data_IF_991910588093
#
_entry.id   IF_991910588093
#
_cell.length_a   1.000
_cell.length_b   1.000
_cell.length_c   1.000
_cell.angle_alpha   90.00
_cell.angle_beta   90.00
_cell.angle_gamma   90.00
#
_symmetry.space_group_name_H-M   'P 1'
#
loop_
_entity.id
_entity.type
_entity.pdbx_description
1 polymer ?
2 non-polymer ?
3 non-polymer ?
4 water ?
#
# COMPACT_ATOMS: atom_id res chain seq x y z
N UNK A 1 -8.46 0.96 16.90
CA UNK A 1 -8.79 -0.47 16.65
C UNK A 1 -7.61 -1.28 16.10
N UNK A 2 -7.83 -2.58 16.00
CA UNK A 2 -6.86 -3.43 15.37
C UNK A 2 -7.61 -3.95 14.16
N UNK A 3 -6.94 -3.80 13.03
CA UNK A 3 -7.45 -4.16 11.72
C UNK A 3 -6.60 -5.28 11.16
N UNK A 4 -7.25 -6.44 10.92
CA UNK A 4 -6.59 -7.56 10.28
C UNK A 4 -6.58 -7.29 8.76
N UNK A 5 -5.87 -8.15 8.05
CA UNK A 5 -5.61 -7.91 6.67
C UNK A 5 -6.16 -8.98 5.80
N UNK A 6 -7.10 -9.79 6.32
CA UNK A 6 -7.81 -10.83 5.51
C UNK A 6 -8.72 -10.15 4.53
N UNK A 7 -9.20 -8.96 4.86
CA UNK A 7 -9.96 -8.17 3.88
C UNK A 7 -9.17 -6.90 3.63
N UNK A 8 -9.49 -6.17 2.57
CA UNK A 8 -8.88 -4.83 2.40
C UNK A 8 -9.18 -4.00 3.60
N UNK A 9 -8.16 -3.28 4.10
CA UNK A 9 -8.31 -2.39 5.28
C UNK A 9 -8.99 -1.06 4.91
N UNK A 10 -10.29 -1.16 4.57
CA UNK A 10 -11.13 -0.02 4.21
C UNK A 10 -11.68 0.65 5.44
N UNK A 11 -11.63 1.98 5.47
CA UNK A 11 -12.21 2.72 6.55
C UNK A 11 -13.07 3.84 5.97
N UNK A 12 -14.01 4.27 6.79
CA UNK A 12 -14.83 5.39 6.40
C UNK A 12 -14.09 6.70 6.80
N UNK A 13 -14.06 7.67 5.89
CA UNK A 13 -13.50 9.01 6.14
C UNK A 13 -14.56 10.07 5.83
N UNK A 14 -14.37 11.23 6.45
CA UNK A 14 -15.18 12.40 6.23
C UNK A 14 -14.21 13.44 5.81
N UNK A 15 -14.43 14.00 4.64
CA UNK A 15 -13.57 15.03 4.07
C UNK A 15 -14.40 15.95 3.15
N UNK A 16 -14.14 17.23 3.26
CA UNK A 16 -14.88 18.25 2.53
C UNK A 16 -16.38 18.15 2.75
N UNK A 17 -16.78 17.67 3.93
CA UNK A 17 -18.17 17.45 4.30
C UNK A 17 -18.78 16.19 3.71
N UNK A 18 -17.97 15.43 2.94
CA UNK A 18 -18.45 14.20 2.28
C UNK A 18 -17.95 12.94 2.93
N UNK A 19 -18.77 11.89 2.85
CA UNK A 19 -18.41 10.61 3.40
C UNK A 19 -17.82 9.75 2.32
N UNK A 20 -16.65 9.17 2.56
CA UNK A 20 -16.05 8.29 1.56
C UNK A 20 -15.45 7.08 2.24
N UNK A 21 -15.09 6.08 1.48
CA UNK A 21 -14.40 4.89 2.00
C UNK A 21 -12.99 4.99 1.39
N UNK A 22 -12.01 4.59 2.17
CA UNK A 22 -10.59 4.63 1.74
C UNK A 22 -9.82 3.49 2.39
N UNK A 23 -8.78 3.07 1.70
CA UNK A 23 -7.90 1.99 2.09
C UNK A 23 -6.73 2.51 2.92
N UNK A 24 -6.50 1.90 4.09
CA UNK A 24 -5.35 2.26 4.91
C UNK A 24 -4.18 1.54 4.21
N UNK A 25 -3.32 2.35 3.62
CA UNK A 25 -2.32 1.87 2.72
C UNK A 25 -0.86 2.22 3.14
N UNK A 26 -0.21 1.29 3.87
CA UNK A 26 1.15 1.55 4.34
C UNK A 26 2.14 1.71 3.23
N UNK A 27 1.79 1.25 2.04
CA UNK A 27 2.62 1.39 0.86
C UNK A 27 2.59 2.70 0.11
N UNK A 28 1.75 3.61 0.58
CA UNK A 28 1.53 4.91 -0.01
C UNK A 28 2.15 5.96 0.87
N UNK A 29 3.11 6.68 0.33
CA UNK A 29 3.70 7.78 1.12
C UNK A 29 2.63 8.84 1.34
N UNK A 30 1.78 9.00 0.32
CA UNK A 30 0.72 10.02 0.23
C UNK A 30 -0.74 9.48 0.24
N UNK A 31 -1.64 10.42 0.50
CA UNK A 31 -3.06 10.19 0.49
C UNK A 31 -3.61 10.68 -0.86
N UNK A 32 -4.21 9.77 -1.58
CA UNK A 32 -4.73 10.06 -2.88
C UNK A 32 -6.21 9.64 -2.98
N UNK A 33 -7.03 10.61 -3.37
CA UNK A 33 -8.47 10.41 -3.48
C UNK A 33 -8.96 10.68 -4.88
N UNK A 34 -10.00 9.95 -5.28
CA UNK A 34 -10.61 10.23 -6.54
C UNK A 34 -11.15 11.66 -6.60
N UNK A 35 -11.52 12.04 -7.83
CA UNK A 35 -12.05 13.40 -8.09
C UNK A 35 -13.04 13.98 -7.05
N UNK A 36 -12.75 15.19 -6.62
CA UNK A 36 -13.65 15.84 -5.75
C UNK A 36 -13.11 17.23 -5.68
N UNK A 37 -13.97 18.19 -5.29
CA UNK A 37 -13.57 19.58 -5.13
C UNK A 37 -13.19 19.78 -3.68
N UNK A 38 -12.31 20.75 -3.43
CA UNK A 38 -11.90 21.00 -2.08
C UNK A 38 -11.67 22.48 -1.82
N UNK A 39 -12.18 22.91 -0.67
CA UNK A 39 -11.90 24.27 -0.22
C UNK A 39 -10.40 24.57 -0.41
N UNK A 40 -10.10 25.70 -1.07
CA UNK A 40 -8.74 26.22 -1.13
C UNK A 40 -8.01 26.19 -2.44
N UNK A 41 -6.73 26.57 -2.35
CA UNK A 41 -5.80 26.56 -3.47
C UNK A 41 -5.05 25.21 -3.52
N UNK A 42 -4.33 25.00 -4.62
CA UNK A 42 -3.52 23.80 -4.86
C UNK A 42 -2.38 24.05 -5.85
N UNK A 43 -1.48 23.07 -5.98
CA UNK A 43 -0.41 23.10 -6.97
C UNK A 43 -0.49 21.75 -7.71
N UNK A 44 -0.20 21.71 -9.01
CA UNK A 44 -0.23 20.41 -9.71
C UNK A 44 0.96 19.54 -9.25
N UNK A 45 0.85 18.23 -9.48
CA UNK A 45 1.90 17.25 -9.10
C UNK A 45 1.65 15.96 -9.85
N UNK A 46 2.69 15.12 -9.90
CA UNK A 46 2.62 13.80 -10.51
C UNK A 46 3.03 12.80 -9.46
N UNK A 47 2.37 11.64 -9.48
CA UNK A 47 2.71 10.54 -8.59
C UNK A 47 2.68 9.23 -9.35
N UNK A 48 3.49 8.31 -8.87
CA UNK A 48 3.58 7.00 -9.47
C UNK A 48 3.29 5.82 -8.56
N UNK A 49 3.01 4.71 -9.21
CA UNK A 49 2.92 3.44 -8.52
C UNK A 49 3.16 2.38 -9.54
N UNK A 50 2.56 1.25 -9.28
CA UNK A 50 2.64 0.19 -10.21
C UNK A 50 1.81 0.73 -11.37
N UNK A 51 2.32 0.56 -12.56
CA UNK A 51 1.58 1.00 -13.71
C UNK A 51 2.03 2.34 -14.26
N UNK A 52 2.59 3.20 -13.45
CA UNK A 52 2.99 4.44 -14.03
C UNK A 52 2.58 5.62 -13.21
N UNK A 53 2.36 6.73 -13.88
CA UNK A 53 2.16 8.01 -13.21
C UNK A 53 0.80 8.63 -13.44
N UNK A 54 0.29 9.40 -12.47
CA UNK A 54 -0.89 10.20 -12.79
C UNK A 54 -0.68 11.60 -12.30
N UNK A 55 -1.38 12.54 -12.91
CA UNK A 55 -1.36 13.94 -12.48
C UNK A 55 -2.42 14.07 -11.38
N UNK A 56 -2.06 14.76 -10.32
CA UNK A 56 -3.01 15.03 -9.24
C UNK A 56 -2.98 16.49 -8.81
N UNK A 57 -4.04 16.92 -8.11
CA UNK A 57 -4.00 18.25 -7.55
C UNK A 57 -3.74 18.06 -6.09
N UNK A 58 -2.78 18.82 -5.59
CA UNK A 58 -2.32 18.74 -4.24
C UNK A 58 -2.86 19.88 -3.40
N UNK A 59 -3.58 19.51 -2.35
CA UNK A 59 -4.19 20.46 -1.45
C UNK A 59 -3.63 20.29 -0.06
N UNK A 60 -3.19 21.39 0.53
CA UNK A 60 -2.60 21.36 1.86
C UNK A 60 -3.54 21.76 2.97
N UNK A 61 -3.24 21.31 4.16
CA UNK A 61 -4.04 21.67 5.28
C UNK A 61 -5.54 21.33 5.15
N UNK A 62 -5.82 20.13 4.65
CA UNK A 62 -7.19 19.69 4.54
C UNK A 62 -7.48 18.90 5.78
N UNK A 63 -8.70 19.04 6.30
CA UNK A 63 -9.10 18.28 7.44
C UNK A 63 -9.77 16.97 6.97
N UNK A 64 -9.43 15.89 7.68
CA UNK A 64 -10.02 14.63 7.36
C UNK A 64 -10.29 13.81 8.63
N UNK A 65 -11.48 13.28 8.73
CA UNK A 65 -11.84 12.48 9.88
C UNK A 65 -11.69 11.03 9.38
N UNK A 66 -10.72 10.29 9.92
CA UNK A 66 -10.44 8.87 9.52
C UNK A 66 -10.84 8.06 10.70
N UNK A 67 -11.85 7.25 10.49
CA UNK A 67 -12.43 6.46 11.54
C UNK A 67 -12.64 7.29 12.81
N UNK A 68 -13.06 8.55 12.66
CA UNK A 68 -13.33 9.39 13.81
C UNK A 68 -12.13 10.11 14.42
N UNK A 69 -10.92 9.91 13.88
CA UNK A 69 -9.76 10.63 14.36
C UNK A 69 -9.62 11.76 13.35
N UNK A 70 -9.51 12.99 13.84
CA UNK A 70 -9.36 14.15 12.99
C UNK A 70 -7.91 14.32 12.68
N UNK A 71 -7.54 14.61 11.44
CA UNK A 71 -6.16 14.91 11.14
C UNK A 71 -6.21 15.98 10.14
N UNK A 72 -5.14 16.75 10.00
CA UNK A 72 -5.06 17.79 8.99
C UNK A 72 -3.80 17.54 8.16
N UNK A 73 -3.91 17.58 6.83
CA UNK A 73 -2.75 17.27 6.07
C UNK A 73 -3.00 17.43 4.62
N UNK A 74 -1.98 17.12 3.85
CA UNK A 74 -2.09 17.19 2.38
C UNK A 74 -2.87 16.00 1.87
N UNK A 75 -3.75 16.30 0.96
CA UNK A 75 -4.56 15.35 0.28
C UNK A 75 -4.39 15.59 -1.18
N UNK A 76 -4.14 14.54 -1.93
CA UNK A 76 -3.94 14.63 -3.38
C UNK A 76 -5.21 14.18 -4.04
N UNK A 77 -5.61 14.83 -5.13
CA UNK A 77 -6.87 14.47 -5.77
C UNK A 77 -6.65 14.25 -7.29
N UNK A 78 -7.20 13.19 -7.82
CA UNK A 78 -6.92 12.89 -9.19
C UNK A 78 -7.39 11.52 -9.54
N UNK A 79 -6.99 11.02 -10.71
CA UNK A 79 -7.60 9.78 -11.23
C UNK A 79 -7.19 8.42 -10.60
N UNK A 80 -6.94 8.34 -9.30
CA UNK A 80 -6.58 7.05 -8.75
C UNK A 80 -7.77 6.10 -8.82
N UNK A 81 -7.50 4.83 -9.02
CA UNK A 81 -8.56 3.80 -9.08
C UNK A 81 -9.21 3.55 -7.73
N UNK A 82 -8.52 3.96 -6.65
CA UNK A 82 -9.08 3.75 -5.32
C UNK A 82 -8.59 4.81 -4.34
N UNK A 83 -9.45 5.20 -3.41
CA UNK A 83 -9.11 6.15 -2.38
C UNK A 83 -8.02 5.53 -1.45
N UNK A 84 -6.90 6.20 -1.21
CA UNK A 84 -5.90 5.58 -0.29
C UNK A 84 -5.41 6.60 0.73
N UNK A 85 -5.37 6.18 2.00
CA UNK A 85 -4.81 7.00 3.05
C UNK A 85 -3.38 6.50 3.21
N UNK A 86 -2.42 7.39 2.97
CA UNK A 86 -1.03 7.08 2.99
C UNK A 86 -0.41 7.49 4.29
N UNK A 87 0.89 7.24 4.36
CA UNK A 87 1.66 7.43 5.59
C UNK A 87 1.62 8.86 6.14
N UNK A 88 1.54 9.83 5.25
CA UNK A 88 1.44 11.21 5.69
C UNK A 88 0.34 11.38 6.72
N UNK A 89 -0.79 10.69 6.53
CA UNK A 89 -1.88 10.76 7.52
C UNK A 89 -1.91 9.62 8.56
N UNK A 90 -1.43 8.43 8.14
CA UNK A 90 -1.41 7.25 9.01
C UNK A 90 -0.55 7.58 10.26
N UNK A 91 0.58 8.24 10.06
CA UNK A 91 1.34 8.66 11.25
C UNK A 91 0.51 9.52 12.20
N UNK A 92 -0.30 10.44 11.63
CA UNK A 92 -1.03 11.37 12.49
C UNK A 92 -2.14 10.71 13.28
N UNK A 93 -2.58 9.52 12.91
CA UNK A 93 -3.58 8.87 13.74
C UNK A 93 -2.88 7.85 14.59
N UNK A 94 -1.56 7.71 14.44
CA UNK A 94 -0.80 6.79 15.28
C UNK A 94 -0.87 5.35 14.79
N UNK A 95 -0.95 5.18 13.49
CA UNK A 95 -1.17 3.86 13.03
C UNK A 95 0.15 3.10 12.94
N UNK A 96 0.17 1.87 13.45
CA UNK A 96 1.37 0.99 13.37
C UNK A 96 1.06 -0.37 12.73
N UNK A 97 2.09 -0.99 12.14
CA UNK A 97 1.97 -2.41 11.76
C UNK A 97 2.52 -3.28 12.91
N UNK A 98 1.88 -4.39 13.16
CA UNK A 98 2.31 -5.19 14.25
C UNK A 98 2.22 -6.61 13.84
N UNK A 99 3.29 -7.35 14.14
CA UNK A 99 3.34 -8.80 13.92
C UNK A 99 4.27 -9.47 14.96
N UNK B 1 7.22 -7.56 15.70
CA UNK B 1 7.56 -6.15 16.05
C UNK B 1 6.43 -5.16 15.80
N UNK B 2 6.66 -3.94 16.25
CA UNK B 2 5.75 -2.85 15.98
C UNK B 2 6.54 -1.95 15.08
N UNK B 3 5.97 -1.71 13.91
CA UNK B 3 6.55 -0.87 12.88
C UNK B 3 5.72 0.41 12.76
N UNK B 4 6.38 1.55 13.03
CA UNK B 4 5.76 2.85 12.86
C UNK B 4 5.82 3.19 11.38
N UNK B 5 5.18 4.29 11.02
CA UNK B 5 5.04 4.60 9.64
C UNK B 5 5.62 5.92 9.27
N UNK B 6 6.50 6.47 10.12
CA UNK B 6 7.24 7.73 9.79
C UNK B 6 8.22 7.46 8.72
N UNK B 7 8.66 6.24 8.61
CA UNK B 7 9.52 5.92 7.48
C UNK B 7 8.83 4.82 6.67
N UNK B 8 9.21 4.58 5.43
CA UNK B 8 8.64 3.43 4.71
C UNK B 8 8.84 2.17 5.51
N UNK B 9 7.80 1.31 5.62
CA UNK B 9 7.89 0.04 6.41
C UNK B 9 8.59 -1.07 5.58
N UNK B 10 9.89 -0.92 5.39
CA UNK B 10 10.75 -1.85 4.67
C UNK B 10 11.28 -2.92 5.55
N UNK B 11 11.25 -4.15 5.08
CA UNK B 11 11.80 -5.24 5.81
C UNK B 11 12.72 -6.07 4.89
N UNK B 12 13.60 -6.81 5.53
CA UNK B 12 14.44 -7.72 4.78
C UNK B 12 13.69 -9.05 4.55
N UNK B 13 13.79 -9.57 3.35
CA UNK B 13 13.19 -10.87 3.04
C UNK B 13 14.28 -11.75 2.43
N UNK B 14 14.02 -13.05 2.52
CA UNK B 14 14.88 -14.03 1.89
C UNK B 14 13.93 -14.85 1.06
N UNK B 15 14.25 -14.90 -0.22
CA UNK B 15 13.47 -15.62 -1.19
C UNK B 15 14.37 -16.14 -2.32
N UNK B 16 14.10 -17.36 -2.69
CA UNK B 16 14.86 -18.05 -3.72
C UNK B 16 16.35 -18.03 -3.40
N UNK B 17 16.66 -17.96 -2.10
CA UNK B 17 18.02 -17.95 -1.59
C UNK B 17 18.69 -16.60 -1.68
N UNK B 18 17.96 -15.56 -2.12
CA UNK B 18 18.48 -14.17 -2.17
C UNK B 18 17.86 -13.27 -1.08
N UNK B 19 18.67 -12.31 -0.62
CA UNK B 19 18.27 -11.33 0.34
C UNK B 19 17.78 -10.14 -0.42
N UNK B 20 16.60 -9.65 -0.04
CA UNK B 20 16.04 -8.49 -0.71
C UNK B 20 15.37 -7.63 0.35
N UNK B 21 15.06 -6.42 -0.01
CA UNK B 21 14.32 -5.48 0.85
C UNK B 21 12.95 -5.30 0.19
N UNK B 22 11.91 -5.29 1.00
CA UNK B 22 10.54 -5.12 0.53
C UNK B 22 9.70 -4.30 1.49
N UNK B 23 8.68 -3.65 0.93
CA UNK B 23 7.76 -2.77 1.64
C UNK B 23 6.55 -3.55 2.15
N UNK B 24 6.28 -3.45 3.44
CA UNK B 24 5.07 -4.05 3.97
C UNK B 24 3.92 -3.13 3.51
N UNK B 25 3.11 -3.66 2.62
CA UNK B 25 2.16 -2.81 1.94
C UNK B 25 0.70 -3.25 2.09
N UNK B 26 0.00 -2.68 3.09
CA UNK B 26 -1.41 -3.06 3.34
C UNK B 26 -2.31 -2.74 2.17
N UNK B 27 -1.92 -1.80 1.31
CA UNK B 27 -2.65 -1.50 0.09
C UNK B 27 -2.54 -2.47 -1.12
N UNK B 28 -1.71 -3.52 -0.99
CA UNK B 28 -1.45 -4.48 -2.06
C UNK B 28 -2.12 -5.80 -1.71
N UNK B 29 -3.06 -6.24 -2.53
CA UNK B 29 -3.69 -7.55 -2.29
C UNK B 29 -2.60 -8.62 -2.43
N UNK B 30 -1.69 -8.40 -3.37
CA UNK B 30 -0.63 -9.34 -3.74
C UNK B 30 0.80 -8.88 -3.44
N UNK B 31 1.67 -9.87 -3.53
CA UNK B 31 3.07 -9.69 -3.34
C UNK B 31 3.78 -9.59 -4.71
N UNK B 32 4.46 -8.48 -4.92
CA UNK B 32 5.04 -8.24 -6.20
C UNK B 32 6.49 -7.86 -6.03
N UNK B 33 7.35 -8.64 -6.68
CA UNK B 33 8.80 -8.46 -6.62
C UNK B 33 9.43 -8.10 -7.99
N UNK B 34 10.47 -7.28 -8.00
CA UNK B 34 11.18 -7.08 -9.23
C UNK B 34 11.67 -8.40 -9.85
N UNK B 35 12.16 -8.26 -11.09
CA UNK B 35 12.72 -9.39 -11.84
C UNK B 35 13.65 -10.32 -11.03
N UNK B 36 13.39 -11.60 -11.15
CA UNK B 36 14.23 -12.57 -10.53
C UNK B 36 13.72 -13.90 -11.04
N UNK B 37 14.57 -14.93 -10.97
CA UNK B 37 14.20 -16.28 -11.36
C UNK B 37 13.71 -17.01 -10.16
N UNK B 38 12.81 -17.97 -10.38
CA UNK B 38 12.32 -18.71 -9.26
C UNK B 38 12.07 -20.15 -9.63
N UNK B 39 12.43 -21.00 -8.69
CA UNK B 39 12.18 -22.43 -8.84
C UNK B 39 10.75 -22.64 -9.26
N UNK B 40 10.51 -23.42 -10.32
CA UNK B 40 9.16 -23.84 -10.68
C UNK B 40 8.49 -23.27 -11.92
N UNK B 41 7.21 -23.63 -12.05
CA UNK B 41 6.34 -23.19 -13.15
C UNK B 41 5.60 -21.89 -12.76
N UNK B 42 4.99 -21.25 -13.76
CA UNK B 42 4.22 -20.02 -13.57
C UNK B 42 3.17 -19.80 -14.65
N UNK B 43 2.18 -18.94 -14.34
CA UNK B 43 1.13 -18.54 -15.27
C UNK B 43 1.31 -17.02 -15.44
N UNK B 44 1.10 -16.48 -16.64
CA UNK B 44 1.23 -15.02 -16.82
C UNK B 44 0.02 -14.32 -16.17
N UNK B 45 0.16 -13.04 -15.80
CA UNK B 45 -0.93 -12.25 -15.20
C UNK B 45 -0.68 -10.77 -15.38
N UNK B 46 -1.71 -9.97 -15.12
CA UNK B 46 -1.58 -8.52 -15.14
C UNK B 46 -2.07 -8.04 -13.83
N UNK B 47 -1.53 -6.93 -13.37
CA UNK B 47 -2.00 -6.32 -12.14
C UNK B 47 -1.99 -4.86 -12.33
N UNK B 48 -2.76 -4.18 -11.50
CA UNK B 48 -2.81 -2.74 -11.60
C UNK B 48 -2.56 -2.03 -10.29
N UNK B 49 -2.31 -0.75 -10.44
CA UNK B 49 -2.15 0.14 -9.32
C UNK B 49 -2.41 1.50 -9.84
N UNK B 50 -1.87 2.49 -9.14
CA UNK B 50 -2.10 3.87 -9.46
C UNK B 50 -1.97 4.27 -10.91
N UNK B 51 -0.86 3.95 -11.55
CA UNK B 51 -0.70 4.42 -12.92
C UNK B 51 -1.05 3.47 -14.04
N UNK B 52 -1.71 2.37 -13.77
CA UNK B 52 -2.00 1.46 -14.84
C UNK B 52 -1.66 0.03 -14.50
N UNK B 53 -1.28 -0.74 -15.50
CA UNK B 53 -1.02 -2.15 -15.28
C UNK B 53 0.34 -2.65 -15.70
N UNK B 54 0.71 -3.83 -15.23
CA UNK B 54 1.94 -4.45 -15.72
C UNK B 54 1.70 -5.89 -15.82
N UNK B 55 2.43 -6.53 -16.71
CA UNK B 55 2.42 -7.98 -16.80
C UNK B 55 3.42 -8.52 -15.74
N UNK B 56 3.02 -9.53 -15.01
CA UNK B 56 3.92 -10.16 -14.08
C UNK B 56 3.88 -11.66 -14.30
N UNK B 57 4.86 -12.39 -13.73
CA UNK B 57 4.74 -13.85 -13.73
C UNK B 57 4.40 -14.26 -12.31
N UNK B 58 3.48 -15.21 -12.24
CA UNK B 58 2.91 -15.69 -11.02
C UNK B 58 3.34 -17.09 -10.69
N UNK B 59 3.97 -17.18 -9.53
CA UNK B 59 4.55 -18.41 -9.04
C UNK B 59 3.86 -18.77 -7.75
N UNK B 60 3.32 -19.98 -7.69
CA UNK B 60 2.66 -20.42 -6.47
C UNK B 60 3.62 -21.20 -5.55
N UNK B 61 3.23 -21.34 -4.30
CA UNK B 61 3.99 -22.11 -3.34
C UNK B 61 5.48 -21.75 -3.22
N UNK B 62 5.75 -20.46 -3.15
CA UNK B 62 7.12 -20.00 -3.00
C UNK B 62 7.31 -19.75 -1.55
N UNK B 63 8.51 -20.11 -1.05
CA UNK B 63 8.86 -19.84 0.32
C UNK B 63 9.54 -18.47 0.46
N UNK B 64 9.08 -17.71 1.45
CA UNK B 64 9.73 -16.48 1.73
C UNK B 64 9.88 -16.22 3.22
N UNK B 65 11.04 -15.75 3.63
CA UNK B 65 11.22 -15.41 5.02
C UNK B 65 11.19 -13.90 5.15
N UNK B 66 10.18 -13.42 5.88
CA UNK B 66 9.88 -11.98 6.06
C UNK B 66 10.16 -11.75 7.51
N UNK B 67 11.16 -10.92 7.77
CA UNK B 67 11.67 -10.71 9.12
C UNK B 67 11.84 -12.05 9.90
N UNK B 68 12.24 -13.12 9.22
CA UNK B 68 12.41 -14.39 9.91
C UNK B 68 11.14 -15.21 10.16
N UNK B 69 10.00 -14.76 9.64
CA UNK B 69 8.77 -15.51 9.73
C UNK B 69 8.71 -16.17 8.34
N UNK B 70 8.77 -17.49 8.28
CA UNK B 70 8.70 -18.18 7.02
C UNK B 70 7.28 -18.24 6.58
N UNK B 71 7.00 -18.06 5.30
CA UNK B 71 5.63 -18.21 4.80
C UNK B 71 5.73 -18.79 3.42
N UNK B 72 4.68 -19.42 2.96
CA UNK B 72 4.68 -19.99 1.62
C UNK B 72 3.49 -19.43 0.89
N UNK B 73 3.69 -18.85 -0.29
CA UNK B 73 2.55 -18.28 -0.95
C UNK B 73 2.90 -17.91 -2.35
N UNK B 74 1.95 -17.25 -2.98
CA UNK B 74 2.14 -16.79 -4.35
C UNK B 74 2.95 -15.51 -4.30
N UNK B 75 3.93 -15.46 -5.19
CA UNK B 75 4.74 -14.30 -5.38
C UNK B 75 4.67 -13.94 -6.80
N UNK B 76 4.45 -12.66 -7.12
CA UNK B 76 4.42 -12.18 -8.49
C UNK B 76 5.73 -11.48 -8.84
N UNK B 77 6.21 -11.65 -10.06
CA UNK B 77 7.48 -11.09 -10.48
C UNK B 77 7.35 -10.30 -11.81
N UNK B 78 7.88 -9.12 -11.84
CA UNK B 78 7.75 -8.34 -13.03
C UNK B 78 8.26 -6.96 -12.79
N UNK B 79 7.94 -6.03 -13.68
CA UNK B 79 8.56 -4.70 -13.59
C UNK B 79 8.00 -3.69 -12.57
N UNK B 80 7.75 -4.13 -11.36
CA UNK B 80 7.31 -3.21 -10.34
C UNK B 80 8.49 -2.34 -9.94
N UNK B 81 8.23 -1.09 -9.66
CA UNK B 81 9.27 -0.14 -9.22
C UNK B 81 9.81 -0.45 -7.84
N UNK B 82 9.09 -1.31 -7.11
CA UNK B 82 9.52 -1.60 -5.75
C UNK B 82 8.99 -2.92 -5.27
N UNK B 83 9.77 -3.64 -4.46
CA UNK B 83 9.32 -4.91 -3.93
C UNK B 83 8.17 -4.70 -2.93
N UNK B 84 7.03 -5.35 -3.11
CA UNK B 84 5.98 -5.12 -2.10
C UNK B 84 5.44 -6.41 -1.58
N UNK B 85 5.32 -6.50 -0.27
CA UNK B 85 4.70 -7.64 0.40
C UNK B 85 3.25 -7.26 0.65
N UNK B 86 2.34 -7.98 0.00
CA UNK B 86 0.94 -7.74 0.05
C UNK B 86 0.19 -8.57 1.05
N UNK B 87 -1.11 -8.36 1.06
CA UNK B 87 -1.93 -8.92 2.09
C UNK B 87 -1.91 -10.46 2.02
N UNK B 88 -1.73 -11.03 0.84
CA UNK B 88 -1.65 -12.50 0.76
C UNK B 88 -0.63 -13.07 1.74
N UNK B 89 0.50 -12.38 1.91
CA UNK B 89 1.50 -12.85 2.86
C UNK B 89 1.40 -12.23 4.26
N UNK B 90 0.95 -10.97 4.32
CA UNK B 90 0.84 -10.22 5.59
C UNK B 90 -0.09 -10.99 6.54
N UNK B 91 -1.19 -11.49 5.99
CA UNK B 91 -2.09 -12.34 6.81
C UNK B 91 -1.33 -13.54 7.40
N UNK B 92 -0.44 -14.14 6.59
CA UNK B 92 0.27 -15.33 7.07
C UNK B 92 1.29 -15.06 8.16
N UNK B 93 1.79 -13.86 8.31
CA UNK B 93 2.71 -13.62 9.41
C UNK B 93 1.95 -12.98 10.55
N UNK B 94 0.63 -12.80 10.40
CA UNK B 94 -0.20 -12.26 11.48
C UNK B 94 -0.08 -10.74 11.61
N UNK B 95 0.07 -10.06 10.49
CA UNK B 95 0.35 -8.67 10.62
C UNK B 95 -0.93 -7.89 10.74
N UNK B 96 -1.02 -6.97 11.70
CA UNK B 96 -2.23 -6.12 11.81
C UNK B 96 -1.91 -4.61 11.74
N UNK B 97 -2.90 -3.79 11.40
CA UNK B 97 -2.76 -2.33 11.57
C UNK B 97 -3.39 -2.02 12.92
N UNK B 98 -2.82 -1.07 13.61
CA UNK B 98 -3.34 -0.74 14.90
C UNK B 98 -3.24 0.72 15.08
N UNK B 99 -4.32 1.29 15.60
CA UNK B 99 -4.39 2.69 15.98
C UNK B 99 -5.42 2.92 17.12
X LIG C 1 0.56 15.76 5.39
X LIG D 1 -0.64 -16.61 -1.09
X LIG E 1 -4.22 -5.58 -9.52
X LIG E 1 -4.57 -5.94 -8.39
X LIG E 1 -4.71 -7.24 -8.09
X LIG E 1 -4.86 -4.99 -7.21
X LIG E 1 -6.15 -4.13 -7.34
X LIG E 1 -6.27 -3.24 -8.58
X LIG E 1 -5.56 -2.05 -8.70
X LIG E 1 -5.74 -1.22 -9.82
X LIG E 1 -6.63 -1.53 -10.84
X LIG E 1 -7.34 -2.71 -10.72
X LIG E 1 -7.18 -3.54 -9.61
X LIG E 1 -3.70 -4.10 -6.96
X LIG E 1 -3.19 -3.83 -5.74
X LIG E 1 -3.75 -4.31 -4.72
X LIG E 1 -1.92 -2.90 -5.82
X LIG E 1 -0.56 -3.56 -5.73
X LIG E 1 -0.44 -4.55 -6.86
X LIG E 1 -1.00 -5.82 -6.32
X LIG E 1 -0.93 -6.04 -5.13
X LIG E 1 -1.58 -6.67 -7.17
X LIG E 1 -1.90 -1.88 -4.81
X LIG E 1 -1.59 -0.65 -5.10
X LIG E 1 -1.18 -0.32 -6.22
X LIG E 1 -1.75 0.25 -3.92
X LIG E 1 -3.00 1.14 -3.99
X LIG E 1 -4.18 0.61 -4.79
X LIG E 1 -4.50 1.21 -6.01
X LIG E 1 -5.60 0.73 -6.73
X LIG E 1 -6.44 -0.30 -6.24
X LIG E 1 -6.13 -0.89 -5.02
X LIG E 1 -5.01 -0.42 -4.29
X LIG E 1 -0.58 1.19 -3.88
X LIG E 1 0.62 0.50 -3.33
X LIG E 1 0.28 0.53 -1.92
X LIG E 1 1.85 1.20 -3.96
X LIG E 1 1.92 2.59 -3.46
X LIG E 1 1.70 3.65 -4.29
X LIG E 1 1.48 3.32 -5.46
X LIG E 1 1.73 5.09 -3.83
X LIG E 1 0.96 6.34 -4.02
X LIG E 1 -0.54 6.16 -3.97
X LIG E 1 1.31 7.11 -5.26
X LIG E 1 1.30 7.38 -2.97
X LIG E 1 3.19 0.45 -3.76
X LIG E 1 4.39 1.18 -4.33
X LIG E 1 5.26 1.92 -3.48
X LIG E 1 6.37 2.63 -3.97
X LIG E 1 6.66 2.63 -5.33
X LIG E 1 5.82 1.88 -6.19
X LIG E 1 4.70 1.15 -5.71
#
# INVERSE_FOLDING_TARGET
>A
PQITLWQRPLVTIKIGGQLKEALLDTGADDTVLEEMNLPGRWKPKMIGGIGGFIKVRQYDQILIEICGHKVIGTVLVGPTPTNVIGRNLLTQIGCTLNF
>B
PQITLWQRPLVTIKIGGQLKEALLDTGADDTVLEEMNLPGRWKPKMIGGIGGFIKVRQYDQILIEICGHKVIGTVLVGPTPTNVIGRNLLTQIGCTLNF
>C hetero
1 CL CL
>D hetero
1 CL CL
>E hetero
1 Q50 O49 C48 N50 C40 C41 C42 C43 C44 C45 C46 C47 N39 C37 O38 C31 C32 C33 C34 O35 N36 N30 C28 O29 C20 C21 C22 C23 C24 C25 C26 C27 C19 C17 O18 C9 N8 C6 O7 O5 C1 C4 C3 C2 C10 C11 C12 C13 C14 C15 C16
#
